data_IF_646586631782
#
_entry.id   IF_646586631782
#
_cell.length_a   1.000
_cell.length_b   1.000
_cell.length_c   1.000
_cell.angle_alpha   90.00
_cell.angle_beta   90.00
_cell.angle_gamma   90.00
#
_symmetry.space_group_name_H-M   'P 1'
#
loop_
_entity.id
_entity.type
_entity.pdbx_description
1 polymer ?
#
# COMPACT_ATOMS: atom_id res chain seq x y z
N UNK A 1 9.00 -13.23 -10.92
CA UNK A 1 7.50 -12.45 -10.77
C UNK A 1 6.81 -13.39 -9.82
N UNK A 2 6.44 -13.44 -8.82
CA UNK A 2 5.46 -13.92 -8.13
C UNK A 2 4.05 -14.10 -8.00
N UNK A 3 3.27 -15.29 -8.56
CA UNK A 3 2.03 -15.07 -9.17
C UNK A 3 0.99 -15.11 -7.82
N UNK A 4 0.11 -14.22 -8.06
CA UNK A 4 -1.25 -14.07 -6.83
C UNK A 4 -1.89 -15.41 -6.99
N UNK A 5 -2.38 -16.45 -6.22
CA UNK A 5 -3.01 -16.81 -5.94
C UNK A 5 -4.69 -16.72 -6.29
N UNK A 6 -5.45 -16.80 -7.37
CA UNK A 6 -6.71 -16.33 -7.28
C UNK A 6 -7.24 -16.49 -6.29
N UNK A 7 -7.49 -17.41 -5.58
CA UNK A 7 -8.19 -17.46 -4.47
C UNK A 7 -8.31 -17.07 -3.32
N UNK A 8 -6.91 -16.03 -3.32
CA UNK A 8 -6.43 -15.19 -2.02
C UNK A 8 -7.61 -13.21 -2.96
N UNK A 9 -8.23 -13.74 -4.13
CA UNK A 9 -9.11 -12.37 -4.26
C UNK A 9 -10.22 -12.82 -4.19
N UNK A 10 -10.89 -11.33 -2.85
CA UNK A 10 -11.97 -11.80 -3.02
C UNK A 10 -12.92 -11.34 -3.91
N UNK A 11 -12.72 -9.90 -4.13
CA UNK A 11 -13.45 -9.28 -5.20
C UNK A 11 -12.93 -8.32 -5.87
N UNK A 12 -13.20 -7.81 -7.37
CA UNK A 12 -12.56 -6.48 -7.65
C UNK A 12 -13.32 -5.40 -7.81
N UNK A 13 -12.67 -4.67 -7.59
CA UNK A 13 -12.81 -3.00 -7.70
C UNK A 13 -12.39 -2.58 -9.41
N UNK A 14 -13.31 -1.72 -9.47
CA UNK A 14 -12.94 -0.69 -10.74
C UNK A 14 -12.91 0.91 -10.54
N UNK A 15 -11.74 1.52 -10.91
CA UNK A 15 -11.61 3.01 -10.50
C UNK A 15 -11.40 3.63 -11.79
N UNK A 16 -11.92 4.79 -11.62
CA UNK A 16 -11.55 6.12 -12.86
C UNK A 16 -10.30 6.81 -12.35
N UNK A 17 -9.87 7.54 -13.70
CA UNK A 17 -8.80 8.36 -13.29
C UNK A 17 -8.81 9.50 -12.25
N UNK A 18 -7.90 9.69 -11.13
CA UNK A 18 -8.13 10.51 -10.13
C UNK A 18 -8.76 10.01 -8.95
N UNK A 19 -9.62 9.10 -9.22
CA UNK A 19 -10.05 8.56 -8.20
C UNK A 19 -9.04 7.96 -6.56
N UNK A 20 -9.66 8.20 -5.36
CA UNK A 20 -8.56 8.18 -4.31
C UNK A 20 -8.73 6.21 -3.54
N UNK A 21 -7.83 5.48 -3.84
CA UNK A 21 -8.09 4.29 -3.76
C UNK A 21 -7.80 3.67 -2.13
N UNK A 22 -6.47 4.55 -1.38
CA UNK A 22 -6.30 4.67 -0.32
C UNK A 22 -5.52 5.97 0.14
N UNK A 23 -6.33 6.77 1.31
CA UNK A 23 -6.24 8.07 1.68
C UNK A 23 -5.45 8.09 3.15
N UNK A 24 -4.57 8.53 2.57
CA UNK A 24 -3.15 9.06 3.75
C UNK A 24 -3.53 9.58 4.92
N UNK A 25 -3.57 9.07 6.08
CA UNK A 25 -3.92 9.34 7.59
C UNK A 25 -5.26 8.58 7.94
N UNK A 26 -5.84 7.50 6.59
CA UNK A 26 -6.56 6.82 7.48
C UNK A 26 -5.77 5.25 7.63
N UNK A 27 -6.76 4.93 9.29
CA UNK A 27 -6.36 3.31 9.71
C UNK A 27 -6.78 2.34 9.35
N UNK A 28 -7.08 2.16 8.17
CA UNK A 28 -7.62 0.92 7.56
C UNK A 28 -6.39 -0.04 7.16
N UNK A 29 -6.49 -1.14 7.16
CA UNK A 29 -5.65 -2.29 6.95
C UNK A 29 -5.69 -3.22 5.81
N UNK A 30 -6.85 -2.57 4.57
CA UNK A 30 -7.15 -3.40 3.51
C UNK A 30 -6.28 -3.32 2.68
N UNK A 31 -5.71 -4.90 1.87
CA UNK A 31 -4.21 -4.81 0.74
C UNK A 31 -5.24 -5.52 -0.40
N UNK A 32 -4.89 -4.43 -1.70
CA UNK A 32 -4.76 -4.64 -2.73
C UNK A 32 -3.72 -4.80 -3.90
N UNK A 33 -4.39 -6.11 -4.84
CA UNK A 33 -3.64 -6.15 -6.16
C UNK A 33 -3.59 -5.62 -7.30
N UNK A 34 -2.63 -4.27 -8.03
CA UNK A 34 -3.21 -4.39 -9.22
C UNK A 34 -3.08 -5.40 -10.28
N UNK A 35 -4.88 -5.49 -10.75
CA UNK A 35 -5.04 -6.09 -11.96
C UNK A 35 -5.10 -5.34 -13.65
N UNK A 36 -5.21 -4.30 -13.67
CA UNK A 36 -4.83 -3.41 -14.69
C UNK A 36 -4.89 -2.20 -14.07
N UNK A 37 -4.05 -1.14 -14.75
CA UNK A 37 -3.37 -0.46 -14.70
C UNK A 37 -2.25 0.22 -13.55
N UNK A 38 -2.69 1.92 -13.56
CA UNK A 38 -1.39 2.07 -12.83
C UNK A 38 -2.03 2.91 -11.87
N UNK A 39 -1.00 2.93 -10.65
CA UNK A 39 -1.92 3.74 -9.23
C UNK A 39 -0.44 4.92 -9.38
N UNK A 40 -0.73 5.95 -8.58
CA UNK A 40 0.30 6.81 -7.92
C UNK A 40 0.68 6.80 -6.42
N UNK A 41 1.64 6.69 -5.96
CA UNK A 41 1.65 6.63 -4.35
C UNK A 41 1.86 8.35 -4.14
N UNK A 42 0.91 9.08 -3.17
CA UNK A 42 1.78 10.49 -3.37
C UNK A 42 1.45 10.39 -1.98
N UNK A 43 1.77 11.67 -1.50
CA UNK A 43 1.85 12.38 -0.44
C UNK A 43 1.60 13.99 -0.14
N UNK A 44 0.69 14.17 0.47
CA UNK A 44 0.60 15.91 1.19
C UNK A 44 1.61 16.65 1.71
N UNK A 45 2.14 17.58 1.26
CA UNK A 45 3.33 18.49 1.86
C UNK A 45 2.86 19.46 2.16
N UNK A 46 3.31 20.94 3.20
CA UNK A 46 3.32 22.35 2.79
C UNK A 46 3.28 22.72 2.00
N UNK A 47 3.99 22.17 0.78
CA UNK A 47 4.24 22.75 -0.86
C UNK A 47 3.45 21.90 -1.76
N UNK A 48 2.28 21.40 -1.56
CA UNK A 48 2.11 20.57 -2.13
C UNK A 48 1.41 19.12 -2.40
N UNK A 49 1.60 18.15 -3.04
CA UNK A 49 1.65 16.60 -3.26
C UNK A 49 2.74 16.53 -3.54
N UNK A 50 3.28 15.54 -3.20
CA UNK A 50 4.64 15.20 -3.86
C UNK A 50 4.53 13.42 -4.30
N UNK A 51 4.56 13.16 -5.82
CA UNK A 51 4.38 11.63 -5.76
C UNK A 51 5.51 11.50 -5.48
N UNK A 52 5.37 10.02 -5.16
CA UNK A 52 6.67 9.18 -4.40
C UNK A 52 6.97 8.13 -6.02
N UNK A 53 5.86 7.28 -6.09
CA UNK A 53 6.12 6.26 -7.04
C UNK A 53 4.73 6.03 -7.75
N UNK A 54 5.28 5.02 -8.61
CA UNK A 54 4.02 4.37 -9.42
C UNK A 54 3.62 3.26 -9.69
N UNK A 55 2.96 2.54 -9.43
CA UNK A 55 2.87 1.09 -9.43
C UNK A 55 2.32 0.70 -10.51
N UNK A 56 2.69 -0.35 -11.02
CA UNK A 56 1.64 -1.27 -12.44
C UNK A 56 1.04 -2.69 -11.85
N UNK A 57 0.81 -3.28 -12.94
CA UNK A 57 -0.05 -4.29 -13.16
C UNK A 57 1.00 -5.51 -11.88
N UNK A 58 0.60 -6.29 -11.33
CA UNK A 58 0.83 -7.31 -10.69
C UNK A 58 1.65 -6.43 -9.15
N UNK A 59 1.38 -5.59 -9.03
CA UNK A 59 2.05 -4.91 -7.76
C UNK A 59 0.99 -4.66 -6.40
N UNK A 60 1.29 -5.00 -5.11
CA UNK A 60 0.38 -4.81 -4.35
C UNK A 60 0.24 -3.22 -3.40
N UNK A 61 -0.88 -2.89 -3.36
CA UNK A 61 -0.88 -1.86 -2.63
C UNK A 61 -1.36 -1.60 -1.30
N UNK A 62 -1.04 -1.24 -0.64
CA UNK A 62 -1.57 -1.03 0.84
C UNK A 62 -0.77 -2.05 1.93
N UNK A 63 -0.06 -2.55 1.49
CA UNK A 63 0.68 -3.67 2.60
C UNK A 63 1.56 -3.32 3.54
N UNK A 64 2.13 -2.19 3.67
CA UNK A 64 2.30 -1.70 4.95
C UNK A 64 1.20 -1.33 5.77
N UNK A 65 0.34 -0.74 5.69
CA UNK A 65 -1.16 -0.37 6.58
C UNK A 65 -1.38 -2.02 7.30
N UNK A 66 -0.97 -3.01 6.35
CA UNK A 66 -1.78 -4.38 6.64
C UNK A 66 -0.96 -4.98 7.27
N UNK A 67 0.23 -4.89 7.29
CA UNK A 67 1.33 -5.87 8.06
C UNK A 67 1.41 -5.05 9.35
N UNK A 68 1.10 -3.49 9.49
CA UNK A 68 1.03 -2.66 11.28
C UNK A 68 -0.41 -3.22 11.33
N UNK A 69 -1.16 -3.91 10.84
CA UNK A 69 -2.74 -4.60 11.39
C UNK A 69 -3.34 -3.12 11.47
N UNK A 70 -3.17 -2.12 10.41
CA UNK A 70 -3.97 -0.82 10.95
C UNK A 70 -3.52 0.07 12.11
N UNK A 71 -2.70 -0.02 12.47
CA UNK A 71 -2.11 0.68 14.09
C UNK A 71 -1.71 1.97 13.70
N UNK A 72 -1.13 2.33 12.39
CA UNK A 72 -0.36 3.13 12.26
C UNK A 72 -1.29 4.21 10.74
N UNK A 73 -1.50 5.48 11.23
CA UNK A 73 -2.09 5.68 10.11
C UNK A 73 -1.52 5.79 8.78
N UNK A 74 -2.38 5.53 7.36
CA UNK A 74 -1.35 5.46 6.08
C UNK A 74 -0.59 6.72 5.49
N UNK A 75 1.06 6.10 5.15
CA UNK A 75 1.76 7.45 5.09
C UNK A 75 1.99 8.27 4.19
N UNK A 76 0.81 7.39 2.91
CA UNK A 76 0.50 8.41 1.43
C UNK A 76 -0.78 7.86 1.28
N UNK A 77 -1.26 8.50 0.05
CA UNK A 77 -2.42 8.23 -0.48
C UNK A 77 -1.91 6.91 -1.70
N UNK A 78 -3.24 6.29 -2.66
CA UNK A 78 -2.98 5.78 -3.91
C UNK A 78 -4.47 6.54 -4.36
N UNK A 79 -3.55 6.51 -5.50
CA UNK A 79 -4.65 7.53 -6.38
C UNK A 79 -4.56 6.60 -8.13
N UNK A 80 -5.85 6.26 -8.23
CA UNK A 80 -5.82 5.77 -9.88
C UNK A 80 -5.34 6.92 -10.57
N UNK A 81 -4.15 5.83 -11.46
CA UNK A 81 -3.59 6.63 -12.99
C UNK A 81 -4.18 6.22 -14.41
N UNK A 82 -5.48 7.25 -14.70
CA UNK A 82 -6.24 6.25 -16.00
C UNK A 82 -7.24 5.47 -15.33
N UNK A 83 -7.60 4.41 -15.89
CA UNK A 83 -8.61 3.36 -15.28
C UNK A 83 -7.85 2.28 -14.64
N UNK A 84 -8.07 1.91 -13.57
CA UNK A 84 -7.60 0.53 -12.91
C UNK A 84 -8.45 -0.35 -12.24
N UNK A 85 -8.23 -1.17 -12.34
CA UNK A 85 -8.82 -2.57 -11.96
C UNK A 85 -8.50 -3.27 -10.56
N UNK A 86 -8.58 -3.29 -9.10
CA UNK A 86 -7.69 -3.76 -8.27
C UNK A 86 -8.20 -5.37 -8.03
N UNK A 87 -8.11 -5.87 -7.60
CA UNK A 87 -8.07 -7.43 -6.96
C UNK A 87 -8.29 -6.97 -5.12
N UNK A 88 -9.75 -7.25 -4.32
CA UNK A 88 -9.10 -6.96 -2.86
C UNK A 88 -8.84 -7.94 -2.40
N UNK A 89 -7.52 -8.25 -1.99
CA UNK A 89 -7.01 -9.33 -1.55
C UNK A 89 -8.02 -10.07 0.19
N UNK A 90 -7.82 -11.37 0.49
CA UNK A 90 -8.61 -11.97 1.77
C UNK A 90 -7.50 -11.68 2.54
N UNK A 91 -8.44 -10.54 3.60
CA UNK A 91 -7.54 -10.25 4.33
C UNK A 91 -7.36 -11.25 5.77
N UNK A 92 -8.33 -12.13 5.97
CA UNK A 92 -8.68 -12.88 7.13
C UNK A 92 -7.38 -14.14 6.70
N UNK A 93 -7.43 -14.40 5.38
CA UNK A 93 -6.40 -15.95 4.97
C UNK A 93 -4.50 -15.30 5.46
N UNK A 94 -4.74 -13.70 4.69
CA UNK A 94 -3.27 -13.26 4.93
C UNK A 94 -2.52 -12.98 6.30
N UNK A 95 -3.50 -12.63 7.41
CA UNK A 95 -3.40 -12.35 8.26
C UNK A 95 -3.33 -13.46 9.04
N UNK A 96 -4.21 -14.83 8.78
CA UNK A 96 -4.02 -15.92 9.25
C UNK A 96 -2.21 -16.71 9.17
N UNK A 97 -2.33 -16.29 7.75
CA UNK A 97 -0.54 -16.59 7.20
C UNK A 97 0.61 -15.81 7.95
N UNK A 98 0.31 -14.64 8.14
CA UNK A 98 1.00 -13.84 9.20
C UNK A 98 1.66 -13.87 10.62
N UNK A 99 -0.03 -14.66 10.94
CA UNK A 99 0.06 -14.83 12.59
C UNK A 99 0.85 -16.07 12.76
N UNK A 100 0.96 -17.20 11.51
CA UNK A 100 1.89 -18.53 11.75
C UNK A 100 3.05 -17.70 11.69
N UNK A 101 3.66 -17.05 11.18
CA UNK A 101 4.74 -16.75 11.75
C UNK A 101 5.85 -16.67 12.50
N UNK A 102 7.01 -17.11 13.22
CA UNK A 102 7.58 -16.91 14.28
C UNK A 102 7.31 -15.92 14.99
N UNK A 103 8.04 -15.55 16.14
CA UNK A 103 7.86 -13.80 16.76
C UNK A 103 9.14 -13.50 15.82
N UNK A 104 10.46 -13.68 15.16
CA UNK A 104 11.49 -13.77 14.88
C UNK A 104 11.03 -12.94 13.32
N UNK A 105 10.38 -13.94 12.81
CA UNK A 105 9.77 -13.39 10.92
C UNK A 105 9.25 -11.90 11.23
N UNK A 106 8.14 -12.52 12.25
CA UNK A 106 7.27 -11.24 12.19
C UNK A 106 8.12 -9.84 13.39
N UNK A 107 8.96 -9.99 13.74
CA UNK A 107 9.90 -9.15 14.12
C UNK A 107 10.69 -8.44 12.70
N UNK A 108 11.41 -9.23 12.19
CA UNK A 108 11.95 -8.84 10.81
C UNK A 108 11.10 -8.01 9.96
N UNK A 109 9.80 -8.49 9.48
CA UNK A 109 9.08 -8.10 8.86
C UNK A 109 8.63 -6.29 9.26
N UNK A 110 8.49 -6.18 10.27
CA UNK A 110 7.86 -5.21 11.13
C UNK A 110 9.05 -3.75 10.99
N UNK A 111 10.68 -4.63 11.09
CA UNK A 111 11.72 -3.25 11.07
C UNK A 111 11.78 -3.25 9.86
N UNK A 112 11.23 -3.79 8.63
CA UNK A 112 11.83 -3.62 7.41
C UNK A 112 10.58 -2.41 6.63
N UNK A 113 9.09 -2.71 7.41
CA UNK A 113 8.13 -1.77 7.61
C UNK A 113 8.32 -0.23 7.91
N UNK A 114 9.15 -0.39 8.88
CA UNK A 114 9.48 0.70 9.72
C UNK A 114 10.60 1.80 8.84
N UNK A 115 11.68 0.92 8.74
CA UNK A 115 12.61 1.27 8.15
C UNK A 115 12.00 2.00 6.70
N UNK A 116 11.35 1.42 6.19
CA UNK A 116 10.74 1.58 4.65
C UNK A 116 9.99 3.20 5.10
N UNK A 117 8.75 3.30 6.06
CA UNK A 117 8.60 4.30 6.49
C UNK A 117 9.09 5.23 6.89
N UNK A 118 10.59 5.12 7.54
CA UNK A 118 11.55 6.38 7.64
C UNK A 118 11.89 6.96 6.69
N UNK A 119 12.80 6.19 5.87
CA UNK A 119 12.87 6.75 4.54
C UNK A 119 12.07 7.19 3.55
N UNK A 120 10.67 6.98 3.30
CA UNK A 120 9.83 7.76 2.11
C UNK A 120 9.58 8.95 3.08
N UNK A 121 9.39 9.01 4.38
CA UNK A 121 8.93 9.92 4.84
C UNK A 121 10.78 11.69 4.66
N UNK A 122 11.81 10.57 4.86
CA UNK A 122 13.26 11.49 5.45
C UNK A 122 13.01 11.90 3.25
N UNK A 123 12.66 11.39 2.38
CA UNK A 123 12.54 11.77 0.95
C UNK A 123 11.99 12.63 0.90
N UNK A 124 10.89 12.47 1.29
CA UNK A 124 9.81 13.68 0.80
C UNK A 124 10.31 15.16 2.19
N UNK A 125 10.43 15.21 3.22
CA UNK A 125 11.44 16.29 3.85
C UNK A 125 12.41 16.89 3.26
N UNK A 126 13.03 16.05 2.32
CA UNK A 126 14.45 16.36 1.61
C UNK A 126 13.77 17.12 0.44
N UNK A 127 13.01 16.77 -0.30
CA UNK A 127 12.14 17.41 -1.80
C UNK A 127 11.63 18.52 -1.10
N UNK A 128 10.80 18.74 -0.36
CA UNK A 128 10.12 19.66 -0.16
C UNK A 128 10.73 20.94 0.93
N UNK A 129 12.21 20.62 1.41
CA UNK A 129 12.96 21.47 1.52
C UNK A 129 13.59 22.41 0.40
N UNK A 130 13.34 21.68 -0.77
CA UNK A 130 14.13 22.58 -1.82
C UNK A 130 13.48 23.75 -2.16
#
# INVERSE_FOLDING_TARGET
>A
MVEIDPFLILEEEEYEDGDVILKEGTSTDWIYIILEGRVRIQKSTPKGVVSITTLGEERVVGEMAFLEKGKVPRAASAVALGYVRLGVLDHDKLTKEYDSLSPLFKKLILTLVRRLRYVTDAAVRFITKQ
#
